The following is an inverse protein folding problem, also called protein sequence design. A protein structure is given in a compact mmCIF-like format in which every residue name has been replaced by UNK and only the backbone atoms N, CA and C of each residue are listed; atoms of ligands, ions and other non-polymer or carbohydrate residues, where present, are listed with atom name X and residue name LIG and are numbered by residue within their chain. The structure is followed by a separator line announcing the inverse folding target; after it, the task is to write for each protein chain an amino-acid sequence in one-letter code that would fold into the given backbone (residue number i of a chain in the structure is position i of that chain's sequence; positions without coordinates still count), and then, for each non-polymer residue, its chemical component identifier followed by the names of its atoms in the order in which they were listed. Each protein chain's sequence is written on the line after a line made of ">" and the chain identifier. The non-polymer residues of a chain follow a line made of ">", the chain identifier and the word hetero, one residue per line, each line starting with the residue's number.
data_IF_695536265528
#
_entry.id   IF_695536265528
#
_cell.length_a   1.000
_cell.length_b   1.000
_cell.length_c   1.000
_cell.angle_alpha   90.00
_cell.angle_beta   90.00
_cell.angle_gamma   90.00
#
_symmetry.space_group_name_H-M   'P 1'
#
loop_
_entity.id
_entity.type
_entity.pdbx_description
1 polymer ?
#
# COMPACT_ATOMS: atom_id res chain seq x y z
N UNK A 1 15.39 -5.60 19.06
CA UNK A 1 16.35 -4.88 17.91
C UNK A 1 15.53 -3.72 18.47
N UNK A 2 16.30 -2.55 19.13
CA UNK A 2 15.48 -1.14 19.18
C UNK A 2 14.71 -0.92 17.84
N UNK A 3 13.23 -0.56 18.00
CA UNK A 3 12.68 -0.10 16.44
C UNK A 3 12.69 1.29 16.34
N UNK A 4 12.94 1.07 15.48
CA UNK A 4 13.15 2.67 14.97
C UNK A 4 12.37 3.55 14.57
N UNK A 5 10.52 3.20 14.10
CA UNK A 5 9.67 3.70 14.13
C UNK A 5 8.55 3.46 14.97
N UNK A 6 8.23 4.09 15.76
CA UNK A 6 7.28 3.69 16.74
C UNK A 6 5.98 2.77 16.60
N UNK A 7 4.95 2.17 17.25
CA UNK A 7 4.49 0.79 17.23
C UNK A 7 3.11 1.86 16.59
N UNK A 8 2.73 2.48 17.10
CA UNK A 8 1.65 3.46 16.13
C UNK A 8 1.36 3.76 14.77
N UNK A 9 2.66 4.40 14.79
CA UNK A 9 3.26 4.40 13.10
C UNK A 9 2.87 3.44 12.34
N UNK A 10 3.82 2.49 12.20
CA UNK A 10 4.07 0.87 11.78
C UNK A 10 2.97 0.39 11.64
N UNK A 11 2.06 0.47 12.05
CA UNK A 11 0.70 -0.15 12.05
C UNK A 11 -0.75 0.64 11.09
N UNK A 12 -0.34 1.94 11.30
CA UNK A 12 -0.83 3.07 10.79
C UNK A 12 -0.47 2.70 8.91
N UNK A 13 1.03 2.11 8.67
CA UNK A 13 1.57 2.29 7.55
C UNK A 13 1.07 0.75 6.90
N UNK A 14 0.74 0.10 7.59
CA UNK A 14 0.49 -1.27 7.28
C UNK A 14 -1.30 -1.18 6.17
N UNK A 15 -2.17 -0.96 7.39
CA UNK A 15 -2.91 -0.55 7.18
C UNK A 15 -3.39 0.30 5.70
N UNK A 16 -2.55 1.41 5.91
CA UNK A 16 -2.94 2.13 4.41
C UNK A 16 -2.12 1.83 3.34
N UNK A 17 -0.96 0.88 3.82
CA UNK A 17 -0.48 0.37 2.54
C UNK A 17 -1.62 -1.02 1.78
N UNK A 18 -2.16 -1.59 2.63
CA UNK A 18 -3.02 -2.68 2.25
C UNK A 18 -4.15 -1.75 1.66
N UNK A 19 -4.55 -0.96 2.01
CA UNK A 19 -6.06 -0.57 1.50
C UNK A 19 -5.42 0.23 -0.10
N UNK A 20 -4.44 0.90 0.22
CA UNK A 20 -3.53 1.42 -1.23
C UNK A 20 -3.53 0.33 -2.27
N UNK A 21 -2.91 -1.05 -2.11
CA UNK A 21 -2.84 -2.12 -2.88
C UNK A 21 -4.14 -2.50 -3.95
N UNK A 22 -5.62 -2.55 -2.73
CA UNK A 22 -6.52 -3.00 -3.37
C UNK A 22 -7.21 -1.83 -4.57
N UNK A 23 -7.08 -0.64 -3.93
CA UNK A 23 -7.78 0.58 -4.68
C UNK A 23 -6.93 0.69 -6.26
N UNK A 24 -5.71 0.71 -5.75
CA UNK A 24 -4.85 0.70 -7.07
C UNK A 24 -5.27 -0.03 -7.69
N UNK A 25 -5.48 -1.97 -7.83
CA UNK A 25 -5.14 -3.07 -8.26
C UNK A 25 -6.97 -2.74 -8.75
N UNK A 26 -7.85 -2.34 -8.19
CA UNK A 26 -9.03 -2.46 -8.95
C UNK A 26 -8.93 -1.01 -10.23
N UNK A 27 -8.31 0.26 -9.72
CA UNK A 27 -8.05 1.57 -10.72
C UNK A 27 -6.85 1.29 -11.86
N UNK A 28 -6.11 0.08 -11.82
CA UNK A 28 -5.19 -0.13 -12.69
C UNK A 28 -5.85 -1.03 -13.51
N UNK A 29 -7.04 -1.84 -13.22
CA UNK A 29 -7.81 -3.07 -14.04
C UNK A 29 -8.52 -1.86 -14.72
N UNK A 30 -9.51 -1.17 -13.74
CA UNK A 30 -10.43 0.04 -15.19
C UNK A 30 -9.46 0.48 -16.11
N UNK A 31 -8.18 1.31 -16.01
CA UNK A 31 -7.58 1.92 -16.99
C UNK A 31 -6.99 0.85 -18.12
N UNK A 32 -7.09 -0.57 -18.02
CA UNK A 32 -6.66 -1.50 -19.06
C UNK A 32 -7.90 -1.67 -19.73
N UNK A 33 -8.61 -1.68 -19.23
CA UNK A 33 -10.17 -2.23 -19.88
C UNK A 33 -11.02 -1.06 -20.33
N UNK A 34 -10.32 -0.03 -20.71
CA UNK A 34 -10.46 1.38 -20.89
C UNK A 34 -12.14 1.66 -20.44
N UNK A 35 -12.75 1.86 -19.57
CA UNK A 35 -13.93 1.91 -19.27
C UNK A 35 -14.15 4.07 -19.46
N UNK A 36 -15.32 3.63 -20.24
CA UNK A 36 -15.90 5.50 -20.48
C UNK A 36 -15.80 6.40 -19.30
N UNK A 37 -15.90 5.96 -18.53
CA UNK A 37 -15.75 7.06 -16.68
C UNK A 37 -14.02 7.77 -16.52
N UNK A 38 -13.09 6.83 -17.10
CA UNK A 38 -12.17 6.99 -16.53
C UNK A 38 -10.99 7.83 -18.10
N UNK A 39 -11.63 7.63 -19.35
CA UNK A 39 -11.20 7.58 -20.72
C UNK A 39 -11.89 8.66 -21.10
N UNK A 40 -13.00 9.13 -20.97
CA UNK A 40 -14.60 9.27 -21.86
C UNK A 40 -14.14 11.04 -21.75
N UNK A 41 -13.98 11.96 -21.07
CA UNK A 41 -13.93 13.36 -20.91
C UNK A 41 -12.75 14.02 -21.76
N UNK A 42 -13.17 15.05 -22.13
CA UNK A 42 -12.28 15.88 -22.96
C UNK A 42 -10.98 16.06 -22.30
N UNK A 43 -10.51 16.28 -21.03
CA UNK A 43 -9.27 16.11 -20.14
C UNK A 43 -8.25 14.72 -19.43
N UNK A 44 -9.38 13.54 -20.00
CA UNK A 44 -8.53 12.59 -19.76
C UNK A 44 -7.31 12.21 -20.55
N UNK A 45 -5.87 11.14 -19.91
CA UNK A 45 -5.19 11.07 -21.11
C UNK A 45 -5.23 10.16 -21.86
N UNK A 46 -5.10 10.66 -22.86
CA UNK A 46 -5.26 9.83 -24.14
C UNK A 46 -4.11 8.37 -24.05
N UNK A 47 -3.00 8.89 -23.74
CA UNK A 47 -2.31 7.68 -23.00
C UNK A 47 -2.27 6.74 -21.74
N UNK A 48 -3.83 6.46 -21.78
CA UNK A 48 -4.18 4.92 -20.80
C UNK A 48 -3.23 4.10 -20.58
N UNK A 49 -2.69 3.62 -21.38
CA UNK A 49 -1.13 2.61 -21.33
C UNK A 49 -0.71 2.96 -20.39
N UNK A 50 0.13 3.89 -20.22
CA UNK A 50 1.21 4.66 -19.67
C UNK A 50 0.58 4.83 -18.28
N UNK A 51 -0.56 5.58 -17.74
CA UNK A 51 -1.18 5.64 -16.38
C UNK A 51 -1.18 4.03 -16.02
N UNK A 52 -1.82 3.20 -16.75
CA UNK A 52 -2.02 1.52 -16.31
C UNK A 52 -0.74 1.34 -15.65
N UNK A 53 1.04 1.74 -16.06
CA UNK A 53 1.84 1.15 -15.61
C UNK A 53 2.83 2.20 -14.87
N UNK A 54 2.08 3.60 -14.22
CA UNK A 54 2.27 3.75 -13.44
C UNK A 54 1.69 3.56 -12.49
N UNK A 55 0.47 2.95 -12.60
CA UNK A 55 -0.48 2.60 -10.96
C UNK A 55 -0.07 1.26 -10.76
N UNK A 56 0.81 0.41 -11.39
CA UNK A 56 1.16 -1.22 -11.32
C UNK A 56 2.62 -1.44 -10.57
N UNK A 57 3.15 0.47 -11.11
CA UNK A 57 4.63 0.51 -10.65
C UNK A 57 4.32 0.79 -9.04
N UNK A 58 3.09 1.56 -8.47
CA UNK A 58 2.56 2.01 -7.14
C UNK A 58 2.43 1.34 -6.34
N UNK A 59 1.46 -0.26 -6.74
CA UNK A 59 1.28 -1.35 -6.36
C UNK A 59 2.17 -2.21 -5.90
N UNK A 60 3.36 -2.01 -6.72
CA UNK A 60 4.78 -2.64 -6.47
C UNK A 60 5.26 -2.15 -5.07
N UNK A 61 5.32 -0.92 -5.19
CA UNK A 61 6.22 0.37 -3.64
C UNK A 61 4.97 0.27 -3.01
N UNK A 62 3.79 0.40 -2.98
CA UNK A 62 2.76 -0.04 -1.54
C UNK A 62 2.87 -1.45 -1.09
N UNK A 63 3.69 -2.78 -1.76
CA UNK A 63 3.45 -3.97 -1.22
C UNK A 63 4.83 -4.52 -0.67
N UNK A 64 6.32 -3.37 -0.67
CA UNK A 64 7.40 -3.25 -0.46
C UNK A 64 7.03 -2.80 0.90
N UNK A 65 6.38 -1.72 0.58
CA UNK A 65 5.88 -0.93 2.05
C UNK A 65 5.01 -1.51 3.45
N UNK A 66 4.64 -2.60 2.65
CA UNK A 66 3.48 -3.23 3.41
C UNK A 66 4.60 -4.61 4.38
N UNK A 67 5.97 -4.82 3.34
CA UNK A 67 6.71 -6.54 3.85
C UNK A 67 7.35 -5.44 4.31
N UNK A 68 7.69 -4.64 4.63
CA UNK A 68 8.73 -3.63 5.87
C UNK A 68 8.36 -3.10 7.10
N UNK A 69 6.82 -2.38 6.38
CA UNK A 69 6.56 -1.92 7.82
C UNK A 69 5.57 -2.87 8.76
N UNK A 70 5.45 -4.26 8.08
CA UNK A 70 4.41 -5.17 8.38
C UNK A 70 5.85 -6.03 9.19
N UNK A 71 6.77 -6.32 8.58
CA UNK A 71 7.89 -6.81 9.71
C UNK A 71 8.27 -6.43 11.11
N UNK A 72 8.01 -4.87 10.91
CA UNK A 72 8.68 -4.31 12.06
C UNK A 72 7.26 -3.82 12.96
N UNK A 73 5.52 -4.11 12.30
CA UNK A 73 4.59 -4.19 13.28
C UNK A 73 4.63 -5.83 14.21
N UNK A 74 5.14 -6.84 12.98
CA UNK A 74 5.03 -8.38 13.73
C UNK A 74 6.49 -7.91 14.89
N UNK A 75 7.15 -7.67 14.96
CA UNK A 75 8.48 -7.56 15.59
C UNK A 75 8.13 -6.33 17.21
N UNK A 76 7.53 -5.14 16.96
CA UNK A 76 6.97 -4.84 17.77
C UNK A 76 5.31 -5.32 18.81
N UNK A 77 4.72 -6.45 17.96
CA UNK A 77 3.67 -6.35 18.34
C UNK A 77 4.23 -7.89 19.57
N UNK A 78 5.52 -8.54 18.86
CA UNK A 78 6.48 -9.92 19.42
C UNK A 78 7.29 -9.00 20.50
N UNK A 79 7.81 -7.88 20.72
CA UNK A 79 8.41 -7.18 22.05
C UNK A 79 7.36 -6.66 23.00
N UNK A 80 5.75 -6.54 22.93
CA UNK A 80 4.89 -5.65 23.19
C UNK A 80 4.54 -7.21 24.20
N UNK A 81 4.23 -8.61 23.75
CA UNK A 81 3.86 -9.68 24.20
C UNK A 81 5.26 -10.69 25.16
N UNK A 82 6.40 -10.18 24.54
CA UNK A 82 7.70 -10.45 25.58
C UNK A 82 7.57 -9.35 26.85
N UNK A 83 7.27 -8.07 27.03
CA UNK A 83 7.40 -6.98 27.87
C UNK A 83 6.01 -7.55 28.65
N UNK A 84 5.32 -8.10 28.17
CA UNK A 84 3.81 -8.31 29.33
C UNK A 84 4.36 -9.51 30.04
N UNK A 85 5.65 -9.90 30.48
CA UNK A 85 5.89 -11.06 31.31
C UNK A 85 6.88 -10.55 32.20
N UNK A 86 6.83 -9.26 32.56
CA UNK A 86 8.45 -8.54 33.13
C UNK A 86 7.46 -7.30 33.83
N UNK A 87 7.28 -8.14 35.31
CA UNK A 87 6.19 -6.95 36.06
C UNK A 87 6.84 -5.58 35.66
#
# INVERSE_FOLDING_TARGET
>A
MKPVVGAMQAWSCVVISFFAIIILSVIGSLYRSRHHEFVGTVGDPENTGEVSNTIFTAVIVYAAFLVCCGFQGVLHMRENRRGAIAL
#
